data_IF_112960757568
#
_entry.id   IF_112960757568
#
_cell.length_a   1.000
_cell.length_b   1.000
_cell.length_c   1.000
_cell.angle_alpha   90.00
_cell.angle_beta   90.00
_cell.angle_gamma   90.00
#
_symmetry.space_group_name_H-M   'P 1'
#
loop_
_entity.id
_entity.type
_entity.pdbx_description
1 polymer ?
#
# COMPACT_ATOMS: atom_id res chain seq x y z
N UNK A 1 -10.66 5.92 -29.27
CA UNK A 1 -9.64 7.17 -28.93
C UNK A 1 -8.81 5.74 -28.23
N UNK A 2 -7.40 5.92 -29.01
CA UNK A 2 -6.45 5.06 -28.63
C UNK A 2 -6.23 5.66 -27.35
N UNK A 3 -6.08 5.22 -26.39
CA UNK A 3 -5.40 5.69 -25.03
C UNK A 3 -4.18 5.34 -25.02
N UNK A 4 -3.48 7.33 -25.12
CA UNK A 4 -2.28 7.62 -25.33
C UNK A 4 -1.21 7.01 -24.20
N UNK A 5 -0.54 6.60 -24.67
CA UNK A 5 0.83 5.86 -23.69
C UNK A 5 1.30 6.76 -22.66
N UNK A 6 1.54 6.37 -21.16
CA UNK A 6 1.78 7.46 -20.11
C UNK A 6 3.19 6.78 -19.88
N UNK A 7 4.06 7.87 -19.85
CA UNK A 7 5.15 8.13 -19.49
C UNK A 7 5.48 8.55 -18.29
N UNK A 8 7.15 8.60 -17.62
CA UNK A 8 7.35 9.64 -16.37
C UNK A 8 8.95 9.19 -16.43
N UNK A 9 9.23 10.13 -15.98
CA UNK A 9 11.16 9.93 -15.43
C UNK A 9 11.05 10.54 -14.48
N UNK A 10 11.76 9.17 -13.34
CA UNK A 10 11.45 9.41 -11.91
C UNK A 10 13.19 9.66 -11.47
N UNK A 11 13.66 10.53 -11.17
CA UNK A 11 15.50 10.70 -11.25
C UNK A 11 16.16 10.78 -12.80
N UNK A 12 17.23 9.92 -12.94
CA UNK A 12 17.28 9.23 -14.01
C UNK A 12 16.93 8.31 -14.62
N UNK A 13 15.74 7.62 -14.06
CA UNK A 13 15.21 6.50 -14.59
C UNK A 13 13.49 6.45 -15.88
N UNK A 14 13.48 6.33 -16.70
CA UNK A 14 12.26 6.38 -17.38
C UNK A 14 11.38 5.06 -16.97
N UNK A 15 9.84 5.46 -17.03
CA UNK A 15 8.91 4.53 -16.62
C UNK A 15 8.08 4.70 -17.25
N UNK A 16 7.40 3.32 -17.84
CA UNK A 16 6.08 3.61 -18.92
C UNK A 16 4.89 3.16 -17.81
N UNK A 17 4.21 3.73 -17.47
CA UNK A 17 2.66 3.54 -16.92
C UNK A 17 2.36 2.72 -17.61
N UNK A 18 1.59 1.05 -17.13
CA UNK A 18 0.76 0.33 -18.00
C UNK A 18 -0.38 -0.65 -17.03
N UNK A 19 -1.18 -0.98 -17.78
CA UNK A 19 -2.40 -1.49 -17.02
C UNK A 19 -2.05 -2.74 -17.58
N UNK A 20 -1.48 -3.87 -16.23
CA UNK A 20 -0.99 -4.93 -16.64
C UNK A 20 -2.22 -5.93 -16.52
N UNK A 21 -3.07 -6.75 -17.60
CA UNK A 21 -3.99 -7.70 -17.32
C UNK A 21 -3.64 -8.79 -15.60
N UNK A 22 -4.48 -9.42 -15.34
CA UNK A 22 -4.47 -10.67 -14.18
C UNK A 22 -5.72 -11.34 -14.80
N UNK A 23 -5.70 -12.44 -14.05
CA UNK A 23 -5.56 -13.90 -14.24
C UNK A 23 -7.33 -13.64 -14.20
N UNK A 24 -8.10 -12.57 -13.27
CA UNK A 24 -9.07 -12.59 -12.89
C UNK A 24 -10.20 -11.86 -13.59
N UNK A 25 -9.69 -11.16 -14.84
CA UNK A 25 -9.91 -10.34 -16.19
C UNK A 25 -9.81 -8.42 -15.58
N UNK A 26 -9.43 -8.54 -14.38
CA UNK A 26 -8.63 -7.12 -13.64
C UNK A 26 -7.84 -6.96 -14.38
N UNK A 27 -7.41 -5.26 -14.05
CA UNK A 27 -5.88 -4.62 -14.50
C UNK A 27 -5.28 -3.86 -13.44
N UNK A 28 -3.63 -4.18 -13.70
CA UNK A 28 -3.27 -3.04 -12.25
C UNK A 28 -2.58 -2.44 -12.68
N UNK A 29 -2.41 -1.34 -12.40
CA UNK A 29 -1.48 -0.38 -12.86
C UNK A 29 0.03 -0.68 -11.99
N UNK A 30 0.80 -0.47 -13.36
CA UNK A 30 2.60 -0.68 -12.90
C UNK A 30 2.78 0.20 -13.56
N UNK A 31 3.88 0.60 -13.02
CA UNK A 31 5.04 0.86 -13.41
C UNK A 31 6.49 -0.09 -13.93
N UNK A 32 7.06 0.11 -15.34
CA UNK A 32 7.72 -0.61 -16.16
C UNK A 32 9.02 0.14 -16.42
N UNK A 33 10.13 -0.28 -16.17
CA UNK A 33 11.62 0.41 -16.15
C UNK A 33 11.42 0.73 -17.94
N UNK A 34 11.58 1.79 -18.91
CA UNK A 34 11.46 1.92 -19.86
C UNK A 34 13.19 2.37 -20.70
N UNK A 35 13.26 2.31 -21.70
CA UNK A 35 15.02 1.80 -22.08
C UNK A 35 14.39 3.89 -22.78
N UNK A 36 15.04 4.81 -22.77
CA UNK A 36 15.30 6.09 -23.47
C UNK A 36 15.56 5.92 -25.16
N UNK A 37 16.35 5.28 -25.45
CA UNK A 37 16.50 5.09 -26.98
C UNK A 37 15.36 4.24 -27.33
N UNK A 38 14.33 3.49 -27.18
CA UNK A 38 13.17 2.93 -27.64
C UNK A 38 12.11 3.81 -27.61
N UNK A 39 11.86 4.58 -26.53
CA UNK A 39 11.01 5.75 -27.06
C UNK A 39 11.43 6.88 -27.69
N UNK A 40 12.36 7.37 -27.67
CA UNK A 40 13.11 8.07 -28.72
C UNK A 40 12.67 7.42 -30.42
N UNK A 41 12.56 6.33 -30.53
CA UNK A 41 12.79 5.83 -31.53
C UNK A 41 11.52 5.63 -32.25
N UNK A 42 10.58 5.54 -30.71
CA UNK A 42 8.88 5.05 -30.89
C UNK A 42 8.01 6.62 -31.14
N UNK A 43 8.42 7.08 -30.93
CA UNK A 43 7.72 8.66 -30.87
C UNK A 43 8.45 9.88 -31.11
N UNK A 44 9.72 9.80 -31.47
CA UNK A 44 10.96 10.54 -31.81
C UNK A 44 11.30 11.69 -30.58
N UNK A 45 12.58 12.21 -30.68
CA UNK A 45 13.64 13.02 -30.25
C UNK A 45 12.98 13.84 -29.02
N UNK A 46 11.88 14.69 -29.58
CA UNK A 46 11.16 15.69 -29.10
C UNK A 46 10.55 15.28 -27.98
N UNK A 47 9.41 14.12 -28.01
CA UNK A 47 8.97 13.77 -27.38
C UNK A 47 9.68 13.53 -25.63
N UNK A 48 10.75 13.43 -25.57
CA UNK A 48 11.21 13.28 -23.95
C UNK A 48 11.32 14.77 -23.39
N UNK A 49 10.97 15.51 -24.02
CA UNK A 49 10.91 16.85 -23.50
C UNK A 49 9.47 17.07 -22.98
N UNK A 50 8.45 16.05 -23.24
CA UNK A 50 6.98 16.00 -22.99
C UNK A 50 6.45 15.44 -21.41
N UNK A 51 8.06 14.41 -21.65
CA UNK A 51 7.70 13.32 -20.15
C UNK A 51 7.94 14.00 -18.97
N UNK A 52 7.11 13.83 -17.68
CA UNK A 52 6.66 14.90 -17.10
C UNK A 52 7.65 14.23 -15.96
N UNK A 53 8.50 14.90 -15.25
CA UNK A 53 10.04 14.53 -14.62
C UNK A 53 9.70 15.35 -12.76
N UNK A 54 10.34 14.26 -12.23
CA UNK A 54 10.50 14.00 -10.77
C UNK A 54 11.96 13.53 -10.31
N UNK A 55 12.01 14.45 -9.27
CA UNK A 55 13.42 14.09 -8.50
C UNK A 55 13.84 12.46 -7.93
N UNK A 56 12.32 12.26 -7.54
CA UNK A 56 12.13 10.86 -7.05
C UNK A 56 10.69 10.44 -6.25
N UNK A 57 10.41 9.39 -5.70
CA UNK A 57 10.16 8.25 -5.02
C UNK A 57 9.35 9.42 -3.84
N UNK A 58 8.49 9.56 -3.20
CA UNK A 58 8.18 9.34 -2.17
C UNK A 58 6.88 8.64 -1.42
N UNK A 59 6.60 8.42 -0.01
CA UNK A 59 5.38 8.29 0.61
C UNK A 59 5.22 9.50 1.73
N UNK A 60 3.73 9.49 0.99
CA UNK A 60 3.15 10.75 2.27
C UNK A 60 1.69 10.17 1.86
N UNK A 61 1.11 9.29 3.35
CA UNK A 61 0.11 9.48 3.17
C UNK A 61 -1.47 10.34 4.02
N UNK A 62 -2.14 10.33 2.62
CA UNK A 62 -3.39 10.92 2.53
C UNK A 62 -4.91 10.53 2.01
N UNK A 63 -5.56 10.46 2.95
CA UNK A 63 -6.95 10.04 2.22
C UNK A 63 -7.82 10.86 1.54
N UNK A 64 -8.09 12.41 2.30
CA UNK A 64 -8.92 13.32 2.32
C UNK A 64 -8.22 14.22 1.51
N UNK A 65 -7.04 14.77 1.97
CA UNK A 65 -6.25 15.58 0.87
C UNK A 65 -5.56 14.96 -0.04
N UNK A 66 -5.72 13.56 0.01
CA UNK A 66 -4.35 13.05 -1.36
C UNK A 66 -3.62 14.30 -2.33
N UNK A 67 -2.24 13.55 -2.60
CA UNK A 67 -1.38 14.09 -3.72
C UNK A 67 -1.02 13.22 -4.16
N UNK A 68 -1.09 13.27 -5.68
CA UNK A 68 -0.34 12.63 -6.36
C UNK A 68 1.26 12.88 -6.56
N UNK A 69 1.36 14.08 -6.19
CA UNK A 69 3.01 14.93 -6.62
C UNK A 69 2.87 15.42 -5.60
N UNK A 70 4.06 15.22 -4.32
CA UNK A 70 4.50 16.05 -3.02
C UNK A 70 5.44 17.12 -3.59
N UNK A 71 5.88 18.35 -3.93
CA UNK A 71 6.42 19.30 -4.16
C UNK A 71 7.51 18.65 -5.51
N UNK A 72 8.04 17.75 -6.06
CA UNK A 72 8.93 17.09 -7.10
C UNK A 72 9.01 15.79 -7.16
N UNK A 73 8.20 15.18 -5.70
CA UNK A 73 8.33 13.95 -6.13
C UNK A 73 6.86 13.10 -6.49
N UNK A 74 6.71 11.99 -6.47
CA UNK A 74 5.77 11.25 -6.97
C UNK A 74 5.68 10.34 -5.67
N UNK A 75 4.44 10.44 -5.39
CA UNK A 75 4.05 10.11 -3.60
C UNK A 75 3.44 8.47 -4.59
N UNK A 76 3.99 7.28 -3.66
CA UNK A 76 3.85 6.02 -4.00
C UNK A 76 2.65 5.54 -2.52
N UNK A 77 2.20 6.65 -2.21
CA UNK A 77 0.69 6.24 -1.78
C UNK A 77 -0.61 6.40 -2.83
N UNK A 78 -1.52 6.00 -2.90
CA UNK A 78 -2.40 5.66 -4.05
C UNK A 78 -3.76 5.95 -3.65
N UNK A 79 -4.47 7.10 -4.66
CA UNK A 79 -5.37 7.10 -3.98
C UNK A 79 -6.64 6.44 -3.83
N UNK A 80 -7.62 6.61 -2.52
CA UNK A 80 -8.42 5.42 -2.15
C UNK A 80 -10.15 6.08 -3.43
N UNK A 81 -10.46 5.53 -4.03
CA UNK A 81 -11.77 5.69 -4.72
C UNK A 81 -13.27 6.13 -3.84
N UNK A 82 -13.01 5.93 -2.23
CA UNK A 82 -14.13 5.81 -1.82
C UNK A 82 -14.04 7.28 -0.87
N UNK A 83 -15.69 7.87 -0.97
CA UNK A 83 -15.77 9.44 -0.72
C UNK A 83 -16.80 9.55 0.93
N UNK A 84 -16.64 10.06 1.85
CA UNK A 84 -16.98 10.15 3.18
C UNK A 84 -18.18 10.81 2.67
N UNK A 85 -19.31 9.92 3.34
CA UNK A 85 -20.49 10.16 3.16
C UNK A 85 -21.43 10.30 4.30
N UNK A 86 -22.04 11.30 5.06
CA UNK A 86 -22.99 10.47 6.29
C UNK A 86 -24.35 9.75 6.45
N UNK A 87 -24.33 8.80 7.25
CA UNK A 87 -25.55 7.67 6.90
C UNK A 87 -24.84 6.45 7.84
N UNK A 88 -26.36 5.69 7.74
CA UNK A 88 -26.02 4.48 8.51
C UNK A 88 -25.35 3.46 7.96
N UNK A 89 -24.91 2.62 8.59
CA UNK A 89 -24.21 1.56 7.90
C UNK A 89 -23.80 -0.25 8.71
N UNK A 90 -25.45 -0.43 8.66
CA UNK A 90 -25.91 -1.42 9.45
C UNK A 90 -24.86 -3.13 9.14
N UNK A 91 -24.34 -2.78 7.91
CA UNK A 91 -23.39 -4.53 7.68
C UNK A 91 -22.30 -3.96 8.02
N UNK A 92 -21.39 -2.62 8.24
CA UNK A 92 -19.90 -2.47 8.67
C UNK A 92 -20.20 -2.62 10.18
N UNK A 93 -21.38 -1.81 10.66
CA UNK A 93 -21.66 -1.84 11.89
C UNK A 93 -21.50 -3.65 12.30
N UNK A 94 -22.33 -3.77 11.89
CA UNK A 94 -22.02 -5.65 12.87
C UNK A 94 -20.93 -6.39 12.62
N UNK A 95 -20.64 -6.09 11.62
CA UNK A 95 -18.98 -6.35 10.98
C UNK A 95 -18.26 -6.11 12.43
N UNK A 96 -17.98 -4.81 12.41
CA UNK A 96 -17.06 -4.58 14.01
C UNK A 96 -17.42 -5.28 14.99
N UNK A 97 -18.52 -4.76 15.43
CA UNK A 97 -19.41 -5.35 16.53
C UNK A 97 -19.16 -7.14 16.76
N UNK A 98 -18.90 -7.55 15.55
CA UNK A 98 -18.59 -9.24 15.65
C UNK A 98 -17.29 -9.57 15.86
N UNK A 99 -16.40 -8.32 15.31
CA UNK A 99 -14.94 -9.10 15.60
C UNK A 99 -14.32 -8.12 16.53
N UNK A 100 -14.69 -6.92 17.35
CA UNK A 100 -14.69 -6.38 18.29
C UNK A 100 -15.03 -7.11 19.49
N UNK A 101 -16.00 -7.39 19.41
CA UNK A 101 -17.47 -7.74 20.44
C UNK A 101 -17.70 -6.02 21.75
N UNK A 102 -17.28 -6.22 22.55
CA UNK A 102 -17.15 -5.59 23.87
C UNK A 102 -16.61 -4.28 23.41
N UNK A 103 -15.13 -4.71 22.84
CA UNK A 103 -14.39 -3.81 22.21
C UNK A 103 -15.09 -2.43 21.18
N UNK A 104 -16.14 -2.55 20.61
CA UNK A 104 -16.70 -1.95 19.53
C UNK A 104 -16.49 -0.67 18.85
N UNK A 105 -16.10 0.19 20.33
CA UNK A 105 -15.87 1.18 20.28
C UNK A 105 -14.26 1.54 19.51
N UNK A 106 -13.59 0.84 20.42
CA UNK A 106 -11.83 0.80 20.15
C UNK A 106 -11.89 0.62 18.38
N UNK A 107 -12.79 -0.29 17.80
CA UNK A 107 -12.51 -0.97 16.61
C UNK A 107 -12.79 0.24 15.61
N UNK A 108 -14.25 1.07 16.16
CA UNK A 108 -14.26 2.19 14.69
C UNK A 108 -13.54 3.26 14.82
N UNK A 109 -12.83 3.51 16.33
CA UNK A 109 -12.03 4.76 16.61
C UNK A 109 -10.40 4.27 15.33
N UNK A 110 -10.34 3.14 15.75
CA UNK A 110 -9.57 2.52 15.05
C UNK A 110 -9.24 2.44 13.56
N UNK A 111 -10.08 1.86 13.42
CA UNK A 111 -11.02 2.73 11.47
C UNK A 111 -11.01 3.98 11.04
N UNK A 112 -11.86 4.50 11.88
CA UNK A 112 -11.87 6.07 11.57
C UNK A 112 -10.31 6.75 12.10
N UNK A 113 -9.59 6.49 13.01
CA UNK A 113 -8.28 7.01 12.52
C UNK A 113 -7.06 6.84 11.58
N UNK A 114 -6.82 5.23 11.09
CA UNK A 114 -6.32 4.55 9.50
C UNK A 114 -7.16 5.55 8.71
N UNK A 115 -8.52 6.16 8.55
CA UNK A 115 -9.02 6.89 7.12
C UNK A 115 -8.49 8.39 7.61
N UNK A 116 -8.49 8.63 8.85
CA UNK A 116 -8.31 10.61 8.63
C UNK A 116 -7.10 10.94 9.15
N UNK A 117 -6.15 9.78 9.65
CA UNK A 117 -4.94 10.70 10.56
C UNK A 117 -4.06 9.30 9.92
N UNK A 118 -3.92 8.61 8.88
CA UNK A 118 -3.10 7.58 8.30
C UNK A 118 -1.45 7.58 8.36
N UNK A 119 -1.17 8.32 9.04
CA UNK A 119 0.05 8.98 9.35
C UNK A 119 0.47 8.19 10.96
N UNK A 120 -0.68 7.96 11.92
CA UNK A 120 -0.95 8.19 13.29
C UNK A 120 -0.70 6.59 13.80
N UNK A 121 0.60 6.57 14.75
CA UNK A 121 0.90 4.90 14.96
C UNK A 121 -0.47 4.37 16.12
N UNK A 122 -0.81 3.36 15.30
CA UNK A 122 -1.87 2.52 16.19
C UNK A 122 -1.38 1.32 16.19
N UNK A 123 -1.90 0.21 17.24
CA UNK A 123 -1.75 -0.66 18.02
C UNK A 123 -1.56 -2.00 17.02
N UNK A 124 -0.64 -3.09 16.69
CA UNK A 124 -1.02 -3.82 16.16
C UNK A 124 -1.99 -4.69 16.07
N UNK A 125 -3.72 -5.04 15.57
CA UNK A 125 -4.48 -5.41 15.46
C UNK A 125 -4.36 -7.47 15.27
N UNK A 126 -4.34 -8.27 16.56
CA UNK A 126 -4.04 -9.59 16.81
C UNK A 126 -5.56 -10.08 16.80
N UNK A 127 -6.04 -10.54 16.16
CA UNK A 127 -7.53 -11.39 15.70
C UNK A 127 -6.96 -12.88 16.12
N UNK A 128 -7.41 -12.82 17.22
CA UNK A 128 -7.30 -14.49 18.02
C UNK A 128 -8.71 -14.96 17.69
N UNK A 129 -9.37 -16.14 17.63
CA UNK A 129 -10.17 -17.26 17.88
C UNK A 129 -9.65 -18.67 17.73
N UNK A 130 -10.69 -18.85 18.99
CA UNK A 130 -10.29 -20.90 19.06
C UNK A 130 -11.48 -21.54 18.11
N UNK A 131 -12.08 -20.84 17.14
CA UNK A 131 -12.92 -21.13 16.47
C UNK A 131 -12.51 -20.42 14.86
N UNK A 132 -12.97 -22.03 13.89
CA UNK A 132 -12.99 -21.46 12.47
C UNK A 132 -14.00 -20.61 11.91
N UNK A 133 -13.90 -19.90 11.03
CA UNK A 133 -14.89 -19.26 10.29
C UNK A 133 -15.02 -17.79 11.17
N UNK A 134 -14.93 -17.35 11.79
CA UNK A 134 -15.17 -16.02 12.62
C UNK A 134 -15.51 -14.72 11.95
N UNK A 135 -15.37 -14.70 11.36
CA UNK A 135 -15.05 -13.88 10.05
C UNK A 135 -14.41 -12.86 10.26
N UNK A 136 -12.96 -13.37 10.19
CA UNK A 136 -11.85 -12.10 10.27
C UNK A 136 -11.28 -12.10 8.75
N UNK A 137 -11.21 -13.49 7.85
CA UNK A 137 -11.03 -12.96 6.32
C UNK A 137 -11.74 -11.81 5.92
N UNK A 138 -13.47 -11.57 6.45
CA UNK A 138 -14.30 -11.26 5.91
C UNK A 138 -13.70 -9.60 6.11
N UNK A 139 -13.02 -9.41 7.20
CA UNK A 139 -12.84 -8.30 7.77
C UNK A 139 -11.48 -7.91 7.10
N UNK A 140 -10.23 -8.63 7.30
CA UNK A 140 -9.30 -7.99 5.83
C UNK A 140 -9.75 -7.78 4.56
N UNK A 141 -10.61 -8.52 3.89
CA UNK A 141 -11.13 -8.29 2.91
C UNK A 141 -11.78 -7.06 3.23
N UNK A 142 -12.22 -6.45 3.80
CA UNK A 142 -13.12 -4.83 4.17
C UNK A 142 -12.18 -4.21 4.49
N UNK A 143 -11.11 -4.49 4.86
CA UNK A 143 -10.08 -3.65 4.97
C UNK A 143 -9.43 -3.28 3.93
N UNK A 144 -9.68 -4.60 2.91
CA UNK A 144 -8.84 -4.52 1.56
C UNK A 144 -9.38 -3.35 0.39
N UNK A 145 -10.94 -3.57 1.15
CA UNK A 145 -12.00 -2.83 -0.15
C UNK A 145 -11.81 -1.30 0.51
N UNK A 146 -11.24 -1.13 1.16
CA UNK A 146 -11.56 0.24 1.80
C UNK A 146 -10.01 0.62 1.68
N UNK A 147 -9.35 0.19 1.79
CA UNK A 147 -8.19 0.72 1.53
C UNK A 147 -7.08 0.54 0.37
N UNK A 148 -7.82 -0.05 -0.38
CA UNK A 148 -7.68 -0.33 -1.70
C UNK A 148 -6.18 -0.82 -2.15
N UNK A 149 -5.39 0.33 -2.85
CA UNK A 149 -3.84 -0.32 -3.22
C UNK A 149 -3.11 0.24 -2.08
N UNK A 150 -3.29 0.89 -1.18
CA UNK A 150 -2.23 0.89 0.27
C UNK A 150 -2.15 -0.19 0.94
N UNK A 151 -2.88 -1.44 1.04
CA UNK A 151 -3.16 -2.42 1.43
C UNK A 151 -2.28 -3.50 0.80
N UNK A 152 -1.87 -4.37 1.46
CA UNK A 152 -1.38 -5.69 0.96
C UNK A 152 -1.85 -6.86 2.10
N UNK A 153 -1.76 -8.36 1.24
CA UNK A 153 -1.49 -9.34 1.74
C UNK A 153 -0.27 -9.87 1.82
N UNK A 154 0.33 -10.05 2.83
CA UNK A 154 1.47 -10.83 2.86
C UNK A 154 1.47 -12.56 3.40
N UNK A 155 2.54 -13.49 2.74
CA UNK A 155 2.26 -14.62 3.74
C UNK A 155 3.21 -14.62 4.81
N UNK A 156 3.42 -16.05 4.96
CA UNK A 156 4.92 -15.90 6.16
C UNK A 156 6.02 -16.34 5.60
N UNK A 157 5.89 -16.64 4.14
CA UNK A 157 7.63 -16.00 3.63
C UNK A 157 7.49 -14.79 3.12
N UNK A 158 6.52 -14.15 2.90
CA UNK A 158 7.12 -12.66 2.31
C UNK A 158 7.29 -11.86 3.83
N UNK A 159 6.59 -12.64 5.13
CA UNK A 159 6.99 -12.09 6.06
C UNK A 159 8.79 -12.39 6.82
N UNK A 160 8.99 -13.34 6.08
CA UNK A 160 10.62 -14.20 6.93
C UNK A 160 11.33 -13.32 5.53
N UNK A 161 11.02 -12.95 4.05
CA UNK A 161 12.05 -12.46 3.67
C UNK A 161 13.08 -11.15 3.85
N UNK A 162 14.06 -10.96 3.38
CA UNK A 162 14.12 -9.10 3.64
C UNK A 162 14.24 -8.59 2.59
N UNK A 163 13.60 -9.24 1.37
CA UNK A 163 13.08 -8.35 0.71
C UNK A 163 11.38 -7.78 0.89
N UNK A 164 11.17 -6.42 1.23
CA UNK A 164 9.99 -5.95 1.65
C UNK A 164 9.96 -4.68 0.68
N UNK A 165 10.20 -4.03 -0.79
CA UNK A 165 9.57 -3.50 -1.85
C UNK A 165 8.22 -3.52 -1.66
N UNK A 166 7.42 -4.48 -1.97
CA UNK A 166 6.20 -5.03 -2.30
C UNK A 166 5.42 -3.86 -0.70
N UNK A 167 6.18 -4.03 -0.45
CA UNK A 167 4.92 -3.90 1.22
C UNK A 167 5.52 -2.61 1.72
N UNK A 168 6.64 -2.06 1.99
CA UNK A 168 7.48 -0.63 2.12
C UNK A 168 6.04 0.13 1.16
N UNK A 169 6.03 1.11 2.56
CA UNK A 169 5.10 2.34 1.90
C UNK A 169 3.52 2.20 2.16
N UNK A 170 3.02 1.02 2.27
CA UNK A 170 1.39 0.59 2.35
C UNK A 170 1.42 0.95 4.04
N UNK A 171 -0.20 1.31 3.57
CA UNK A 171 -1.11 1.92 5.28
C UNK A 171 -1.14 0.87 5.60
N UNK A 172 -1.72 -1.18 5.53
CA UNK A 172 -1.99 -1.27 5.83
C UNK A 172 -1.00 -2.78 5.48
N UNK A 173 -0.16 -3.87 6.26
CA UNK A 173 0.40 -5.22 6.16
C UNK A 173 -0.53 -5.86 6.91
N UNK A 174 -1.17 -6.87 6.51
CA UNK A 174 -2.23 -7.64 6.71
C UNK A 174 -1.68 -9.48 6.15
N UNK A 175 -1.37 -9.98 7.15
CA UNK A 175 -1.54 -11.70 7.83
C UNK A 175 -1.95 -11.83 7.73
N UNK A 176 -2.52 -13.49 7.19
CA UNK A 176 -2.90 -14.49 7.60
C UNK A 176 -2.38 -15.83 8.33
N UNK A 177 -3.08 -16.12 9.17
CA UNK A 177 -2.08 -17.37 9.49
C UNK A 177 -0.94 -17.67 10.02
N UNK A 178 -0.27 -16.38 10.93
CA UNK A 178 0.84 -15.81 11.46
C UNK A 178 1.35 -16.89 12.52
N UNK A 179 1.78 -18.26 12.12
CA UNK A 179 2.34 -19.59 13.08
C UNK A 179 3.67 -18.27 13.84
N UNK A 180 3.20 -17.79 15.04
CA UNK A 180 4.07 -17.15 15.62
C UNK A 180 4.99 -18.02 16.95
N UNK A 181 5.18 -19.20 16.19
CA UNK A 181 5.94 -20.33 17.05
C UNK A 181 7.86 -19.93 17.20
N UNK A 182 8.06 -18.87 16.83
CA UNK A 182 9.59 -18.36 17.10
C UNK A 182 9.49 -17.45 17.87
N UNK A 183 10.30 -17.07 18.48
CA UNK A 183 10.55 -16.00 19.70
C UNK A 183 11.43 -14.52 18.20
N UNK A 184 11.80 -15.14 17.10
CA UNK A 184 12.45 -14.26 15.58
C UNK A 184 11.27 -13.49 15.68
N UNK A 185 10.35 -14.40 15.42
CA UNK A 185 8.71 -13.94 14.41
C UNK A 185 7.77 -12.31 14.72
N UNK A 186 8.36 -12.83 16.61
CA UNK A 186 7.92 -11.89 17.78
C UNK A 186 8.73 -10.66 17.81
N UNK A 187 10.06 -10.91 17.52
CA UNK A 187 11.30 -9.70 17.44
C UNK A 187 10.65 -8.69 15.82
N UNK A 188 11.00 -9.63 15.25
CA UNK A 188 10.62 -8.91 14.21
C UNK A 188 9.07 -8.11 13.81
N UNK A 189 8.06 -8.73 14.47
CA UNK A 189 6.68 -8.00 14.48
C UNK A 189 7.62 -6.70 15.12
N UNK A 190 8.01 -6.89 16.32
CA UNK A 190 8.28 -5.64 17.24
C UNK A 190 9.20 -4.39 16.26
N UNK A 191 9.93 -4.90 15.45
CA UNK A 191 11.33 -4.08 14.50
C UNK A 191 10.32 -3.49 13.65
N UNK A 192 9.13 -4.09 12.95
CA UNK A 192 8.00 -3.53 12.17
C UNK A 192 7.39 -2.63 12.68
N UNK A 193 6.97 -2.35 13.81
CA UNK A 193 6.02 -1.38 14.35
C UNK A 193 6.52 -0.42 14.97
N UNK A 194 7.90 -0.20 15.19
CA UNK A 194 8.81 0.47 15.92
C UNK A 194 10.09 0.96 14.94
N UNK A 195 9.87 0.51 13.81
CA UNK A 195 10.92 1.16 13.10
C UNK A 195 10.91 2.04 12.20
N UNK A 196 11.40 3.61 12.66
CA UNK A 196 10.97 4.80 12.07
C UNK A 196 11.63 5.02 10.18
N UNK A 197 12.49 4.08 9.69
CA UNK A 197 13.08 4.14 8.79
C UNK A 197 13.42 2.59 8.39
N UNK A 198 12.59 1.64 7.16
CA UNK A 198 12.69 0.34 6.75
C UNK A 198 14.02 0.67 5.37
N UNK A 199 14.53 0.17 5.59
CA UNK A 199 15.59 -0.10 4.23
C UNK A 199 15.11 -0.72 3.24
N UNK A 200 15.00 -0.39 2.26
CA UNK A 200 14.09 -0.94 1.06
C UNK A 200 14.88 -1.49 0.27
N UNK A 201 14.55 -3.39 0.38
CA UNK A 201 15.27 -3.83 -0.46
C UNK A 201 14.51 -4.83 -1.36
N UNK A 202 14.80 -4.41 -2.64
CA UNK A 202 14.80 -5.33 -3.31
C UNK A 202 15.55 -5.53 -4.80
N UNK A 203 15.56 -7.38 -5.38
CA UNK A 203 16.02 -8.09 -5.67
C UNK A 203 16.68 -7.33 -6.92
N UNK A 204 18.53 -7.26 -6.36
CA UNK A 204 18.97 -6.57 -7.97
C UNK A 204 19.10 -4.92 -8.05
N UNK A 205 18.74 -4.32 -6.82
CA UNK A 205 18.43 -2.89 -7.28
C UNK A 205 19.34 -2.24 -6.02
N UNK A 206 19.77 -0.90 -6.23
CA UNK A 206 20.68 -0.59 -4.91
C UNK A 206 19.27 0.09 -4.19
N UNK A 207 20.04 0.25 -2.48
CA UNK A 207 19.81 0.64 -1.45
C UNK A 207 18.73 1.78 -1.63
N UNK A 208 17.21 2.04 -1.19
CA UNK A 208 16.84 2.88 -1.29
C UNK A 208 15.69 2.94 0.79
N UNK A 209 16.10 4.15 1.32
CA UNK A 209 15.32 4.31 2.40
C UNK A 209 14.57 5.56 2.24
N UNK A 210 13.56 4.46 2.78
CA UNK A 210 11.73 5.27 2.56
C UNK A 210 11.76 5.49 3.95
N UNK A 211 11.57 6.68 4.39
CA UNK A 211 11.19 7.15 5.71
C UNK A 211 9.37 6.47 6.14
N UNK A 212 9.44 5.93 6.80
CA UNK A 212 8.08 5.68 7.84
C UNK A 212 8.12 6.52 8.40
N UNK A 213 6.59 7.60 8.52
CA UNK A 213 6.45 8.71 9.66
C UNK A 213 6.20 8.61 10.71
N UNK A 214 6.52 9.41 11.43
CA UNK A 214 6.38 9.86 12.55
C UNK A 214 5.71 10.22 13.66
#
# INVERSE_FOLDING_TARGET
MEKKEEFIRVGTTLYKIVNQPRIDGGYVRRRIAWNAETLRQDYGKDYMASVPKYDGFCTVPDHVGYKSVVGKFLNLYEPISHVLVQGDFPCIRSLVEHIFGEQYELGMDYLQLLYLYPVQKLPILLLVSEERNTGKSTFLNFLKAVFQNNVTFNTNEDFRSQFNSDWAGKLLIMVDEVLLNRREDSERLKNLSTTLSYKVEAKGKDRDKIGFFA
#
